data_IF_018700617551
#
_entry.id   IF_018700617551
#
_cell.length_a   1.000
_cell.length_b   1.000
_cell.length_c   1.000
_cell.angle_alpha   90.00
_cell.angle_beta   90.00
_cell.angle_gamma   90.00
#
_symmetry.space_group_name_H-M   'P 1'
#
loop_
_entity.id
_entity.type
_entity.pdbx_description
1 polymer ?
#
# COMPACT_ATOMS: atom_id res chain seq x y z
N UNK A 1 -5.56 14.23 -9.47
CA UNK A 1 -4.19 13.56 -9.08
C UNK A 1 -4.41 14.20 -7.68
N UNK A 2 -4.86 15.41 -6.95
CA UNK A 2 -4.42 16.62 -5.30
C UNK A 2 -4.58 15.27 -4.78
N UNK A 3 -5.40 14.29 -4.30
CA UNK A 3 -5.40 13.86 -3.20
C UNK A 3 -4.41 12.60 -3.07
N UNK A 4 -3.85 11.85 -4.71
CA UNK A 4 -2.89 10.59 -4.14
C UNK A 4 -1.34 11.47 -3.88
N UNK A 5 -1.40 13.12 -4.05
CA UNK A 5 -0.37 13.66 -2.86
C UNK A 5 -0.17 13.81 -1.40
N UNK A 6 -1.40 13.78 -1.48
CA UNK A 6 -1.81 13.52 0.26
C UNK A 6 -1.94 12.01 0.85
N UNK A 7 -2.41 11.16 0.43
CA UNK A 7 -1.87 9.93 0.50
C UNK A 7 -0.95 8.97 -0.23
N UNK A 8 0.29 9.29 0.37
CA UNK A 8 1.73 8.88 -0.27
C UNK A 8 1.80 7.55 0.40
N UNK A 9 1.48 5.95 0.87
CA UNK A 9 2.63 4.86 0.92
C UNK A 9 4.01 5.75 -0.32
N UNK A 10 5.02 5.84 0.42
CA UNK A 10 6.16 6.71 -0.25
C UNK A 10 7.26 6.04 0.00
N UNK A 11 8.12 6.24 -0.16
CA UNK A 11 9.94 5.80 0.14
C UNK A 11 10.14 6.20 1.83
N UNK A 12 9.52 7.07 2.18
CA UNK A 12 9.30 8.25 3.85
C UNK A 12 8.49 6.47 4.36
N UNK A 13 7.75 5.80 4.15
CA UNK A 13 7.11 4.77 4.95
C UNK A 13 7.27 3.13 4.58
N UNK A 14 8.83 3.72 3.72
CA UNK A 14 9.00 2.12 3.57
C UNK A 14 9.15 1.76 2.09
N UNK A 15 7.74 1.72 1.51
CA UNK A 15 8.15 1.39 0.46
C UNK A 15 8.08 1.63 -0.98
N UNK A 16 8.40 0.73 -1.87
CA UNK A 16 8.28 1.58 -3.15
C UNK A 16 7.37 1.40 -4.32
N UNK A 17 7.10 2.86 -4.67
CA UNK A 17 6.14 2.95 -4.92
C UNK A 17 6.07 3.29 -6.75
N UNK A 18 5.04 2.48 -6.92
CA UNK A 18 4.80 3.01 -8.43
C UNK A 18 3.41 3.99 -8.97
N UNK A 19 4.48 4.86 -9.52
CA UNK A 19 3.57 6.68 -9.84
C UNK A 19 2.70 5.94 -11.05
N UNK A 20 1.17 6.34 -9.76
CA UNK A 20 -0.27 6.06 -10.59
C UNK A 20 -0.32 7.08 -11.75
N UNK A 21 -0.38 6.87 -12.79
CA UNK A 21 -0.63 7.73 -14.40
C UNK A 21 -2.01 8.24 -14.47
N UNK A 22 -3.08 7.69 -13.27
CA UNK A 22 -4.78 7.61 -13.15
C UNK A 22 -5.33 7.08 -12.42
N UNK A 23 -6.33 6.41 -12.48
CA UNK A 23 -7.39 5.92 -11.22
C UNK A 23 -7.69 6.30 -9.93
N UNK A 24 -7.63 6.05 -8.64
CA UNK A 24 -7.86 6.20 -7.37
C UNK A 24 -7.29 5.29 -6.66
N UNK A 25 -5.98 4.35 -7.21
CA UNK A 25 -5.72 3.06 -6.31
C UNK A 25 -3.79 3.46 -7.01
N UNK A 26 -2.98 3.37 -6.02
CA UNK A 26 -1.94 3.11 -6.13
C UNK A 26 -1.48 1.76 -6.06
N UNK A 27 0.34 1.53 -6.58
CA UNK A 27 0.73 0.21 -6.39
C UNK A 27 1.70 -0.04 -5.58
N UNK A 28 2.36 -0.67 -4.89
CA UNK A 28 3.54 -0.65 -4.19
C UNK A 28 4.23 -2.14 -3.64
N UNK A 29 5.29 -2.14 -3.92
CA UNK A 29 6.40 -3.13 -3.03
C UNK A 29 6.79 -3.37 -1.99
N UNK A 30 6.68 -4.45 -1.19
CA UNK A 30 6.53 -4.70 -0.34
C UNK A 30 7.89 -5.47 0.35
N UNK A 31 8.97 -5.87 -0.67
CA UNK A 31 10.04 -6.45 -0.79
C UNK A 31 11.20 -5.58 0.21
N UNK A 32 10.78 -4.16 0.17
CA UNK A 32 11.87 -3.01 1.07
C UNK A 32 11.28 -3.63 2.23
N UNK A 33 10.40 -4.04 3.15
CA UNK A 33 10.59 -4.91 4.40
C UNK A 33 10.93 -5.94 4.84
N UNK A 34 11.79 -6.43 3.78
CA UNK A 34 12.11 -8.24 4.17
C UNK A 34 10.53 -9.10 3.39
N UNK A 35 9.34 -8.78 3.31
CA UNK A 35 8.76 -9.61 2.80
C UNK A 35 8.25 -10.08 1.18
N UNK A 36 7.37 -10.80 1.74
CA UNK A 36 7.49 -11.56 -0.27
C UNK A 36 6.32 -12.16 -0.60
N UNK A 37 5.25 -12.06 0.81
CA UNK A 37 3.71 -12.46 0.54
C UNK A 37 3.12 -11.35 0.87
N UNK A 38 2.44 -10.67 0.22
CA UNK A 38 1.70 -9.48 -0.24
C UNK A 38 0.05 -9.83 0.37
N UNK A 39 -0.52 -11.35 0.42
CA UNK A 39 -1.31 -11.58 1.37
C UNK A 39 -1.45 -11.68 2.76
N UNK A 40 -0.37 -12.37 3.01
CA UNK A 40 0.16 -12.72 4.69
C UNK A 40 0.20 -10.70 5.12
N UNK A 41 0.93 -10.31 4.30
CA UNK A 41 1.55 -9.01 4.67
C UNK A 41 -0.44 -8.04 4.97
N UNK A 42 -0.55 -8.18 3.77
CA UNK A 42 -2.55 -7.90 3.40
C UNK A 42 -3.10 -7.57 5.01
N UNK A 43 -2.86 -9.30 5.36
CA UNK A 43 -3.61 -9.44 6.57
C UNK A 43 -3.18 -9.06 7.78
N UNK A 44 -1.81 -9.19 8.05
CA UNK A 44 -1.06 -8.39 9.33
C UNK A 44 -1.46 -7.26 9.65
N UNK A 45 -1.30 -6.24 8.10
CA UNK A 45 -1.72 -4.91 8.33
C UNK A 45 -2.04 -4.09 8.98
N UNK A 46 -3.77 -4.45 9.68
CA UNK A 46 -4.88 -4.01 10.07
C UNK A 46 -3.99 -3.75 11.60
N UNK A 47 -3.50 -5.07 12.34
CA UNK A 47 -3.36 -5.17 13.31
C UNK A 47 -1.89 -4.36 13.63
N UNK A 48 -0.86 -4.59 12.62
CA UNK A 48 0.35 -3.62 12.63
C UNK A 48 0.11 -2.20 13.58
N UNK A 49 -0.64 -1.43 12.01
CA UNK A 49 -0.91 0.08 12.05
C UNK A 49 -2.44 0.63 11.74
N UNK A 50 -3.46 -0.23 11.89
CA UNK A 50 -4.53 0.21 11.71
C UNK A 50 -4.83 0.75 10.18
N UNK A 51 -4.23 0.21 9.64
CA UNK A 51 -4.37 0.33 7.70
C UNK A 51 -4.63 -1.05 7.19
N UNK A 52 -5.74 -1.27 6.13
CA UNK A 52 -5.71 -2.25 5.04
C UNK A 52 -5.55 -1.86 3.61
N UNK A 53 -4.62 -2.89 3.46
CA UNK A 53 -4.21 -2.99 1.68
C UNK A 53 -4.60 -4.27 0.92
N UNK A 54 -4.79 -4.33 -0.16
CA UNK A 54 -5.17 -5.07 -0.89
C UNK A 54 -4.22 -5.96 -1.97
N UNK A 55 -4.05 -6.97 -1.78
CA UNK A 55 -3.38 -7.69 -2.43
C UNK A 55 -3.21 -8.13 -3.94
N UNK A 56 -2.02 -8.01 -4.65
CA UNK A 56 -1.92 -7.66 -6.21
C UNK A 56 -2.42 -9.17 -6.85
N UNK A 57 -1.82 -9.78 -6.53
CA UNK A 57 -1.44 -11.41 -6.81
C UNK A 57 -3.62 -11.67 -6.94
N UNK A 58 -4.17 -11.19 -6.08
CA UNK A 58 -5.87 -11.67 -6.73
C UNK A 58 -6.65 -11.25 -7.44
N UNK A 59 -5.74 -10.07 -8.47
CA UNK A 59 -6.24 -9.68 -9.67
C UNK A 59 -5.07 -10.14 -11.15
N UNK A 60 -4.79 -11.41 -10.56
CA UNK A 60 -3.85 -12.27 -11.69
C UNK A 60 -4.13 -13.70 -11.50
N UNK A 61 -4.11 -14.48 -12.60
CA UNK A 61 -4.86 -15.95 -13.03
C UNK A 61 -3.21 -16.66 -12.33
N UNK A 62 -1.84 -16.10 -12.73
CA UNK A 62 -0.75 -16.20 -12.61
C UNK A 62 -0.23 -16.12 -10.78
N UNK A 63 -0.43 -17.46 -10.24
CA UNK A 63 0.36 -17.83 -8.92
C UNK A 63 1.41 -16.39 -8.12
N UNK A 64 2.50 -16.59 -9.37
CA UNK A 64 3.77 -15.81 -8.45
C UNK A 64 3.63 -14.20 -9.09
N UNK A 65 2.16 -13.85 -9.92
CA UNK A 65 2.29 -12.47 -10.55
C UNK A 65 1.98 -11.40 -9.80
N UNK A 66 2.57 -10.34 -9.25
CA UNK A 66 2.41 -9.24 -8.01
C UNK A 66 2.14 -9.97 -6.60
N UNK A 67 3.03 -11.04 -6.46
CA UNK A 67 3.24 -11.74 -5.36
C UNK A 67 3.69 -10.68 -3.82
N UNK A 68 4.19 -9.86 -4.40
CA UNK A 68 4.72 -8.84 -3.43
C UNK A 68 4.38 -7.78 -3.65
N UNK A 69 2.98 -7.47 -4.00
CA UNK A 69 2.67 -6.39 -4.50
C UNK A 69 1.27 -5.84 -3.70
N UNK A 70 1.18 -4.71 -3.05
CA UNK A 70 -0.12 -4.25 -2.64
C UNK A 70 -0.72 -3.12 -3.38
N UNK A 71 -1.92 -3.32 -3.06
CA UNK A 71 -2.70 -1.74 -3.41
C UNK A 71 -3.80 -1.21 -2.66
N UNK A 72 -3.59 0.05 -2.07
CA UNK A 72 -4.26 0.91 -1.79
C UNK A 72 -5.11 2.00 -2.63
N UNK A 73 -6.08 2.32 -1.79
CA UNK A 73 -7.25 3.24 -2.76
C UNK A 73 -7.09 4.65 -1.80
N UNK A 74 -7.11 5.69 -2.59
CA UNK A 74 -7.25 6.90 -2.34
C UNK A 74 -8.47 7.65 -2.55
N UNK A 75 -9.46 7.20 -2.85
CA UNK A 75 -10.94 7.89 -2.79
C UNK A 75 -11.41 7.78 -1.40
N UNK A 76 -10.77 8.66 -0.78
CA UNK A 76 -11.20 8.63 0.70
C UNK A 76 -11.35 10.23 1.37
N UNK A 77 -12.05 10.75 2.10
CA UNK A 77 -11.88 12.07 2.94
C UNK A 77 -10.28 12.16 3.07
N UNK A 78 -10.31 13.87 3.02
CA UNK A 78 -8.52 13.85 3.68
C UNK A 78 -7.95 13.77 4.85
N UNK A 79 -8.79 13.75 6.09
CA UNK A 79 -8.78 13.82 6.86
C UNK A 79 -8.00 11.76 7.24
N UNK A 80 -8.49 10.83 6.49
CA UNK A 80 -8.53 9.57 6.70
C UNK A 80 -7.18 9.20 5.83
N UNK A 81 -7.29 9.41 4.81
CA UNK A 81 -5.86 10.07 3.87
C UNK A 81 -4.98 10.62 4.66
N UNK A 82 -4.69 11.38 5.69
CA UNK A 82 -3.89 11.96 6.08
C UNK A 82 -3.44 11.08 7.45
N UNK A 83 -4.67 10.33 8.03
CA UNK A 83 -4.14 9.19 9.27
C UNK A 83 -3.48 8.33 8.74
N UNK A 84 -4.21 7.29 7.71
CA UNK A 84 -3.59 6.17 6.95
C UNK A 84 -1.83 6.42 6.68
N UNK A 85 -1.75 7.56 6.19
CA UNK A 85 -0.35 8.11 5.48
C UNK A 85 0.85 8.12 6.85
N UNK A 86 0.15 8.93 8.26
CA UNK A 86 0.53 9.03 9.91
C UNK A 86 1.15 7.45 10.17
N UNK A 87 -0.20 6.32 10.19
CA UNK A 87 0.40 5.08 10.57
C UNK A 87 1.14 4.18 9.79
N UNK A 88 0.83 4.53 8.32
CA UNK A 88 1.93 3.69 7.46
C UNK A 88 3.26 3.88 7.64
N UNK A 89 3.86 5.56 8.36
CA UNK A 89 5.23 5.67 8.38
C UNK A 89 5.95 4.90 9.86
N UNK A 90 4.90 4.08 10.50
CA UNK A 90 5.05 3.74 11.69
C UNK A 90 5.66 2.28 11.11
N UNK A 91 5.73 1.74 10.03
CA UNK A 91 6.59 0.31 9.61
C UNK A 91 7.57 0.51 9.57
N UNK A 92 8.41 1.70 9.04
CA UNK A 92 9.78 2.10 8.38
C UNK A 92 10.61 2.61 9.64
N UNK A 93 9.51 2.64 10.75
CA UNK A 93 10.57 2.80 12.50
C UNK A 93 10.68 1.47 12.80
#
# INVERSE_FOLDING_TARGET
MRHAASFAPSARSGFEVYQPQGTYAITAEITPFGEKDAYAFCRALPERCGVVAIPNSVFYDAPDAGRSQVRFTFCKKDHALHEASSRLRRLAS
#
